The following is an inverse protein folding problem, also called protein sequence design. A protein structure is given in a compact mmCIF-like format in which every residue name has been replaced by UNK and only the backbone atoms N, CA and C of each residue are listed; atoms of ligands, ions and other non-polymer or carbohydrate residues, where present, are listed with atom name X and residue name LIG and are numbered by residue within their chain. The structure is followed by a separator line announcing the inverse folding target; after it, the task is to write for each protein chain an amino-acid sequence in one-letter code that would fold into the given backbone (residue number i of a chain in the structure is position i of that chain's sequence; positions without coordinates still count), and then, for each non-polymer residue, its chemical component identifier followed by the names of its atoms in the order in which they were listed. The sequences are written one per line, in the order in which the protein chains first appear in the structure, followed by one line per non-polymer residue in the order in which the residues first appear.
data_IF_013088900654
#
_entry.id   IF_013088900654
#
_cell.length_a   1.000
_cell.length_b   1.000
_cell.length_c   1.000
_cell.angle_alpha   90.00
_cell.angle_beta   90.00
_cell.angle_gamma   90.00
#
_symmetry.space_group_name_H-M   'P 1'
#
loop_
_entity.id
_entity.type
_entity.pdbx_description
1 polymer ?
#
# COMPACT_ATOMS: atom_id res chain seq x y z
N UNK A 1 13.09 6.83 -17.32
CA UNK A 1 13.29 5.98 -18.26
C UNK A 1 10.94 5.75 -18.53
N UNK A 2 11.03 6.42 -19.56
CA UNK A 2 9.20 6.01 -20.07
C UNK A 2 8.86 4.74 -20.79
N UNK A 3 8.67 3.86 -19.99
CA UNK A 3 8.32 2.49 -20.62
C UNK A 3 7.14 3.34 -20.78
N UNK A 4 6.98 2.56 -22.19
CA UNK A 4 5.18 2.19 -22.44
C UNK A 4 4.19 2.07 -21.52
N UNK A 5 3.00 2.63 -21.25
CA UNK A 5 2.13 2.24 -20.43
C UNK A 5 1.16 1.04 -20.74
N UNK A 6 1.70 -0.05 -20.12
CA UNK A 6 0.81 -1.59 -20.30
C UNK A 6 -0.37 -1.35 -19.69
N UNK A 7 -1.20 -0.94 -18.91
CA UNK A 7 -2.81 -0.87 -19.00
C UNK A 7 -2.56 0.48 -18.77
N UNK A 8 -3.86 1.25 -19.50
CA UNK A 8 -4.11 2.57 -19.15
C UNK A 8 -5.55 2.95 -18.83
N UNK A 9 -5.97 3.79 -17.80
CA UNK A 9 -7.33 4.33 -17.06
C UNK A 9 -6.90 5.75 -17.59
N UNK A 10 -8.19 6.15 -18.13
CA UNK A 10 -7.91 7.80 -18.85
C UNK A 10 -9.83 8.03 -18.41
N UNK A 11 -9.18 9.31 -18.26
CA UNK A 11 -10.82 9.57 -17.42
C UNK A 11 -11.53 9.08 -17.14
N UNK A 12 -11.54 7.86 -16.21
CA UNK A 12 -12.30 6.75 -16.00
C UNK A 12 -13.01 7.07 -14.73
N UNK A 13 -14.35 7.05 -14.93
CA UNK A 13 -15.52 7.41 -13.46
C UNK A 13 -16.46 5.98 -14.06
N UNK A 14 -17.05 6.16 -12.15
CA UNK A 14 -18.30 5.14 -12.20
C UNK A 14 -18.72 5.65 -11.35
N UNK A 15 -19.97 5.92 -11.67
CA UNK A 15 -21.23 5.49 -10.35
C UNK A 15 -22.29 4.92 -10.92
N UNK A 16 -22.32 4.20 -9.81
CA UNK A 16 -23.64 3.33 -10.05
C UNK A 16 -25.44 3.81 -9.91
N UNK A 17 -26.19 3.14 -10.52
CA UNK A 17 -27.26 3.24 -10.86
C UNK A 17 -27.89 3.16 -9.03
N UNK A 18 -28.22 4.52 -8.98
CA UNK A 18 -29.38 4.74 -7.59
C UNK A 18 -28.45 5.36 -6.65
N UNK A 19 -27.40 5.46 -7.25
CA UNK A 19 -26.51 6.11 -6.36
C UNK A 19 -26.27 8.08 -6.52
N UNK A 20 -26.62 8.82 -5.51
CA UNK A 20 -25.16 9.80 -5.64
C UNK A 20 -24.65 10.18 -6.08
N UNK A 21 -23.45 9.79 -5.28
CA UNK A 21 -22.15 9.79 -5.47
C UNK A 21 -21.30 8.52 -6.29
N UNK A 22 -20.46 9.54 -7.13
CA UNK A 22 -19.67 8.43 -7.72
C UNK A 22 -18.54 7.83 -7.11
N UNK A 23 -18.11 6.38 -7.28
CA UNK A 23 -17.46 5.36 -6.65
C UNK A 23 -15.56 5.62 -6.93
N UNK A 24 -15.53 5.83 -8.47
CA UNK A 24 -14.53 6.61 -9.01
C UNK A 24 -14.66 7.54 -9.65
N UNK A 25 -13.71 8.62 -9.91
CA UNK A 25 -13.73 9.96 -10.33
C UNK A 25 -12.34 10.18 -11.40
N UNK A 26 -12.74 10.49 -12.15
CA UNK A 26 -11.95 11.01 -13.32
C UNK A 26 -10.20 10.07 -12.94
N UNK A 27 -10.38 8.77 -12.79
CA UNK A 27 -9.27 8.38 -12.71
C UNK A 27 -8.48 7.91 -13.78
N UNK A 28 -6.87 8.40 -13.30
CA UNK A 28 -5.95 8.49 -14.37
C UNK A 28 -4.97 7.53 -13.81
N UNK A 29 -4.40 6.97 -14.85
CA UNK A 29 -3.75 5.50 -14.18
C UNK A 29 -2.75 4.71 -15.07
N UNK A 30 -1.45 4.82 -15.16
CA UNK A 30 -0.62 4.27 -15.75
C UNK A 30 0.26 2.94 -15.51
N UNK A 31 0.09 1.79 -15.48
CA UNK A 31 0.59 0.90 -14.87
C UNK A 31 1.86 0.07 -15.97
N UNK A 32 3.03 -0.12 -15.75
CA UNK A 32 4.08 -0.65 -16.64
C UNK A 32 3.89 -2.25 -16.77
N UNK A 33 4.47 -2.70 -18.29
CA UNK A 33 4.90 -4.29 -18.26
C UNK A 33 5.82 -4.52 -17.12
N UNK A 34 5.15 -6.07 -16.42
CA UNK A 34 5.73 -6.20 -15.52
C UNK A 34 5.80 -6.07 -14.06
N UNK A 35 5.01 -4.53 -14.63
CA UNK A 35 4.71 -4.21 -12.86
C UNK A 35 4.33 -4.69 -11.71
N UNK A 36 4.49 -4.73 -10.30
CA UNK A 36 3.78 -5.46 -9.18
C UNK A 36 3.06 -3.85 -8.80
N UNK A 37 2.00 -3.45 -8.99
CA UNK A 37 1.18 -2.21 -8.27
C UNK A 37 0.13 -2.90 -7.62
N UNK A 38 0.22 -1.59 -6.35
CA UNK A 38 -0.76 -1.80 -5.12
C UNK A 38 -1.93 -0.47 -5.16
N UNK A 39 -3.29 -0.80 -5.31
CA UNK A 39 -4.45 0.08 -5.19
C UNK A 39 -4.42 -0.02 -3.64
N UNK A 40 -3.74 0.84 -2.73
CA UNK A 40 -4.18 1.08 -1.33
C UNK A 40 -5.49 2.41 -0.72
N UNK A 41 -5.46 1.75 -0.29
CA UNK A 41 -6.80 3.09 0.75
C UNK A 41 -7.84 2.18 1.63
N UNK A 42 -8.76 3.31 2.21
CA UNK A 42 -9.72 3.02 3.27
C UNK A 42 -10.83 2.05 2.48
N UNK A 43 -11.78 1.56 3.03
CA UNK A 43 -13.12 0.96 2.95
C UNK A 43 -13.80 1.52 2.16
N UNK A 44 -14.45 1.68 0.60
CA UNK A 44 -15.17 2.29 0.15
C UNK A 44 -14.83 3.54 -0.88
N UNK A 45 -13.48 3.40 -0.85
CA UNK A 45 -12.64 4.45 -1.62
C UNK A 45 -12.46 4.39 -3.45
N UNK A 46 -12.77 2.85 -3.91
CA UNK A 46 -12.99 2.49 -5.08
C UNK A 46 -12.04 1.32 -5.94
N UNK A 47 -11.13 1.03 -4.90
CA UNK A 47 -10.40 0.04 -5.03
C UNK A 47 -10.92 -1.10 -5.94
N UNK A 48 -11.59 -1.82 -5.33
CA UNK A 48 -12.19 -3.30 -5.68
C UNK A 48 -13.10 -2.80 -7.37
N UNK A 49 -13.47 -1.48 -6.87
CA UNK A 49 -14.36 -1.23 -8.37
C UNK A 49 -12.99 -0.84 -9.24
N UNK A 50 -12.14 -0.23 -9.47
CA UNK A 50 -11.51 0.36 -9.90
C UNK A 50 -11.05 -1.40 -10.48
N UNK A 51 -10.38 -2.03 -9.48
CA UNK A 51 -9.76 -3.37 -10.34
C UNK A 51 -11.05 -4.39 -11.28
N UNK A 52 -12.17 -3.89 -10.50
CA UNK A 52 -13.04 -4.99 -11.46
C UNK A 52 -13.68 -4.04 -12.71
N UNK A 53 -13.79 -2.98 -12.77
CA UNK A 53 -13.38 -2.40 -14.37
C UNK A 53 -12.12 -2.88 -14.76
N UNK A 54 -11.01 -2.93 -14.92
CA UNK A 54 -9.98 -3.56 -15.38
C UNK A 54 -10.22 -4.93 -15.74
N UNK A 55 -10.61 -6.23 -15.00
CA UNK A 55 -10.97 -7.28 -15.48
C UNK A 55 -12.22 -7.27 -16.35
N UNK A 56 -12.98 -6.27 -16.33
CA UNK A 56 -14.58 -6.12 -17.17
C UNK A 56 -15.60 -6.93 -16.66
N UNK A 57 -15.74 -6.76 -14.94
CA UNK A 57 -16.33 -7.29 -14.47
C UNK A 57 -17.85 -5.75 -14.01
N UNK A 58 -16.87 -4.87 -14.37
CA UNK A 58 -17.76 -3.69 -14.44
C UNK A 58 -17.66 -2.70 -15.37
N UNK A 59 -18.71 -2.32 -15.94
CA UNK A 59 -18.22 -1.45 -16.84
C UNK A 59 -18.04 0.04 -16.42
N UNK A 60 -16.73 1.31 -17.12
CA UNK A 60 -16.63 2.66 -16.37
C UNK A 60 -18.03 3.05 -17.19
N UNK A 61 -18.84 4.24 -16.19
CA UNK A 61 -19.49 5.13 -16.48
C UNK A 61 -19.61 6.01 -18.18
N UNK A 62 -17.87 6.47 -17.82
CA UNK A 62 -17.09 6.99 -18.61
C UNK A 62 -16.02 6.98 -18.43
N UNK A 63 -14.95 7.09 -19.82
CA UNK A 63 -13.12 7.00 -19.78
C UNK A 63 -13.34 5.50 -20.41
N UNK A 64 -11.78 5.11 -20.34
CA UNK A 64 -11.68 4.49 -21.07
C UNK A 64 -10.34 2.99 -20.44
N UNK A 65 -10.45 1.91 -20.55
CA UNK A 65 -9.44 1.01 -19.83
C UNK A 65 -8.63 0.38 -21.33
N UNK A 66 -7.11 0.36 -21.31
CA UNK A 66 -6.81 0.17 -22.23
C UNK A 66 -5.91 -0.98 -21.83
N UNK A 67 -5.54 -2.19 -22.55
CA UNK A 67 -4.50 -3.25 -22.16
C UNK A 67 -3.54 -3.49 -23.21
N UNK A 68 -2.46 -3.38 -23.06
CA UNK A 68 -1.34 -3.81 -23.99
C UNK A 68 -1.87 -3.22 -25.55
N UNK A 69 -2.21 -1.82 -25.70
CA UNK A 69 -2.49 -1.12 -26.95
C UNK A 69 -3.69 -1.33 -27.30
N UNK A 70 -4.94 -2.14 -26.71
CA UNK A 70 -5.82 -2.71 -27.03
C UNK A 70 -6.95 -2.03 -25.98
N UNK A 71 -7.98 -1.09 -26.93
CA UNK A 71 -9.56 -0.45 -25.95
C UNK A 71 -9.85 -1.90 -25.45
N UNK A 72 -10.01 -1.98 -24.05
CA UNK A 72 -10.73 -3.66 -23.68
C UNK A 72 -11.80 -2.66 -22.57
N UNK A 73 -12.51 -1.34 -22.67
CA UNK A 73 -13.84 -1.05 -22.27
C UNK A 73 -14.73 -1.73 -22.19
N UNK A 74 -15.33 -2.28 -23.54
CA UNK A 74 -16.34 -2.63 -23.70
C UNK A 74 -16.61 -4.59 -23.99
N UNK A 75 -14.93 -5.07 -23.84
CA UNK A 75 -14.49 -6.31 -23.81
C UNK A 75 -15.29 -7.24 -22.80
N UNK A 76 -15.81 -7.99 -23.07
CA UNK A 76 -16.27 -9.13 -21.91
C UNK A 76 -15.22 -9.93 -21.13
N UNK A 77 -15.23 -10.23 -19.80
CA UNK A 77 -14.47 -10.14 -18.39
C UNK A 77 -13.39 -11.72 -19.43
N UNK A 78 -14.12 -12.87 -19.90
CA UNK A 78 -13.24 -13.77 -20.42
C UNK A 78 -12.93 -13.94 -21.49
N UNK A 79 -12.50 -13.01 -22.40
CA UNK A 79 -11.58 -12.31 -23.63
C UNK A 79 -10.66 -11.49 -23.30
N UNK A 80 -10.96 -11.10 -21.97
CA UNK A 80 -9.40 -10.13 -21.68
C UNK A 80 -8.84 -10.84 -21.15
N UNK A 81 -7.04 -10.40 -21.52
CA UNK A 81 -6.08 -11.11 -21.39
C UNK A 81 -5.43 -11.08 -19.35
N UNK A 82 -6.53 -10.93 -18.74
CA UNK A 82 -5.93 -10.97 -17.43
C UNK A 82 -7.01 -11.72 -16.81
N UNK A 83 -6.42 -12.37 -15.54
CA UNK A 83 -7.35 -12.97 -14.59
C UNK A 83 -7.85 -12.79 -13.22
N UNK A 84 -8.35 -12.81 -12.48
CA UNK A 84 -8.79 -12.68 -11.00
C UNK A 84 -8.40 -13.55 -10.02
N UNK A 85 -7.80 -13.33 -9.35
CA UNK A 85 -7.93 -14.02 -7.52
C UNK A 85 -8.90 -13.06 -6.73
N UNK A 86 -9.84 -13.75 -6.16
CA UNK A 86 -10.81 -13.34 -5.43
C UNK A 86 -10.43 -13.55 -3.91
N UNK A 87 -11.05 -12.43 -2.98
CA UNK A 87 -10.66 -12.33 -1.80
C UNK A 87 -10.85 -13.70 -1.11
N UNK A 88 -11.97 -14.79 -1.64
CA UNK A 88 -12.52 -15.51 -0.76
C UNK A 88 -12.07 -17.21 -1.69
N UNK A 89 -10.87 -17.10 -2.45
CA UNK A 89 -10.08 -17.47 -3.65
C UNK A 89 -11.20 -18.28 -4.85
N UNK A 90 -12.35 -18.53 -4.47
CA UNK A 90 -13.22 -19.15 -5.52
C UNK A 90 -12.97 -20.09 -5.83
N UNK A 91 -12.37 -21.07 -5.21
CA UNK A 91 -12.36 -22.54 -5.67
C UNK A 91 -13.64 -23.21 -5.73
N UNK A 92 -13.31 -24.02 -6.78
CA UNK A 92 -14.72 -25.23 -7.08
C UNK A 92 -14.44 -26.38 -5.92
N UNK A 93 -15.73 -26.12 -4.75
CA UNK A 93 -15.41 -27.17 -3.59
C UNK A 93 -15.95 -28.46 -4.24
N UNK A 94 -16.17 -28.95 -5.07
CA UNK A 94 -16.83 -30.16 -5.88
C UNK A 94 -15.77 -31.18 -6.78
N UNK A 95 -14.28 -29.95 -6.82
CA UNK A 95 -13.67 -30.30 -7.96
C UNK A 95 -12.29 -30.14 -6.96
N UNK A 96 -11.26 -31.77 -7.13
CA UNK A 96 -10.21 -31.79 -6.89
C UNK A 96 -9.47 -30.33 -7.05
N UNK A 97 -7.81 -30.14 -6.72
CA UNK A 97 -7.14 -29.76 -7.05
C UNK A 97 -6.34 -29.58 -8.29
N UNK A 98 -6.45 -30.56 -8.51
CA UNK A 98 -5.50 -30.98 -10.46
C UNK A 98 -7.09 -30.06 -11.40
N UNK A 99 -8.18 -30.80 -11.01
CA UNK A 99 -9.20 -29.85 -11.63
C UNK A 99 -9.62 -28.43 -11.57
N UNK A 100 -9.25 -28.22 -10.56
CA UNK A 100 -9.74 -27.00 -10.05
C UNK A 100 -8.56 -25.80 -11.22
N UNK A 101 -7.28 -26.39 -10.98
CA UNK A 101 -5.72 -25.90 -12.06
C UNK A 101 -6.01 -25.91 -13.42
N UNK A 102 -6.73 -26.78 -13.88
CA UNK A 102 -7.05 -27.58 -14.97
C UNK A 102 -8.43 -26.74 -16.05
N UNK A 103 -9.28 -26.42 -14.84
CA UNK A 103 -10.35 -25.80 -15.07
C UNK A 103 -10.71 -24.81 -16.50
N UNK A 104 -9.82 -23.96 -16.83
CA UNK A 104 -9.40 -22.70 -17.88
C UNK A 104 -8.86 -23.17 -19.42
N UNK A 105 -8.03 -24.22 -18.89
CA UNK A 105 -7.15 -24.87 -19.88
C UNK A 105 -8.37 -25.82 -20.40
N UNK A 106 -9.23 -26.59 -19.94
CA UNK A 106 -10.36 -27.53 -20.49
C UNK A 106 -11.27 -26.89 -21.26
N UNK A 107 -11.75 -25.15 -21.09
CA UNK A 107 -12.71 -24.54 -21.33
C UNK A 107 -12.08 -24.16 -22.69
N UNK A 108 -10.85 -24.54 -22.64
CA UNK A 108 -9.90 -23.83 -24.09
C UNK A 108 -9.90 -24.75 -24.93
N UNK A 109 -10.07 -25.91 -24.52
CA UNK A 109 -10.47 -27.56 -25.17
C UNK A 109 -8.64 -27.96 -25.63
N UNK A 110 -7.65 -27.46 -24.88
CA UNK A 110 -6.21 -27.94 -24.81
C UNK A 110 -6.40 -29.27 -24.57
N UNK A 111 -5.34 -30.14 -24.94
CA UNK A 111 -5.29 -31.59 -24.91
C UNK A 111 -4.87 -32.46 -23.58
N UNK A 112 -5.01 -33.31 -23.42
CA UNK A 112 -5.21 -33.77 -21.67
C UNK A 112 -3.92 -33.84 -21.41
N UNK A 113 -3.11 -34.12 -22.60
CA UNK A 113 -1.39 -34.30 -22.04
C UNK A 113 -1.07 -33.06 -21.80
N UNK A 114 -0.87 -32.13 -22.82
CA UNK A 114 -0.45 -30.64 -22.36
C UNK A 114 -1.22 -30.05 -20.71
N UNK A 115 -2.56 -30.69 -20.57
CA UNK A 115 -3.41 -29.68 -19.48
C UNK A 115 -2.11 -30.49 -18.34
N UNK A 116 -1.94 -32.27 -18.57
CA UNK A 116 -1.32 -32.85 -17.58
C UNK A 116 0.15 -32.00 -17.01
N UNK A 117 0.85 -31.71 -18.33
CA UNK A 117 2.13 -31.16 -18.10
C UNK A 117 1.76 -29.54 -17.92
N UNK A 118 1.35 -28.79 -17.85
CA UNK A 118 1.15 -27.48 -17.26
C UNK A 118 0.62 -27.20 -15.55
N UNK A 119 -0.45 -28.26 -15.81
CA UNK A 119 -0.91 -28.43 -13.92
C UNK A 119 0.35 -29.02 -13.08
N UNK A 120 1.16 -29.99 -13.14
CA UNK A 120 2.35 -30.39 -12.64
C UNK A 120 3.14 -29.24 -12.60
N UNK A 121 3.68 -28.45 -14.02
CA UNK A 121 4.23 -27.45 -13.06
C UNK A 121 4.19 -26.11 -12.58
N UNK A 122 2.44 -26.20 -12.31
CA UNK A 122 1.78 -25.39 -11.80
C UNK A 122 1.89 -25.50 -10.72
N UNK A 123 1.61 -26.99 -9.88
CA UNK A 123 1.64 -27.60 -8.58
C UNK A 123 3.32 -27.61 -7.95
N UNK A 124 4.12 -28.30 -8.91
CA UNK A 124 5.74 -27.55 -8.40
C UNK A 124 6.12 -26.27 -8.19
N UNK A 125 5.54 -25.81 -8.82
CA UNK A 125 5.89 -23.69 -8.87
C UNK A 125 5.39 -23.74 -7.73
N UNK A 126 3.91 -23.90 -7.07
CA UNK A 126 3.28 -23.56 -6.02
C UNK A 126 3.70 -24.50 -4.88
N UNK A 127 4.67 -25.67 -5.12
CA UNK A 127 4.97 -26.23 -4.12
C UNK A 127 3.61 -27.57 -3.22
N UNK A 128 3.01 -27.32 -4.47
CA UNK A 128 2.35 -28.34 -3.74
C UNK A 128 1.92 -29.80 -4.31
N UNK A 129 2.84 -30.27 -4.48
CA UNK A 129 3.66 -31.85 -5.62
C UNK A 129 2.57 -32.98 -4.40
N UNK A 130 1.96 -33.99 -5.07
CA UNK A 130 0.67 -34.64 -4.43
C UNK A 130 0.00 -34.38 -3.81
N UNK A 131 -0.67 -33.06 -4.35
CA UNK A 131 -1.70 -32.42 -4.24
C UNK A 131 -3.09 -32.95 -4.75
N UNK A 132 -2.68 -33.17 -6.08
CA UNK A 132 -3.83 -33.23 -7.12
C UNK A 132 -5.06 -33.55 -7.00
N UNK A 133 -4.97 -35.25 -6.18
CA UNK A 133 -6.53 -35.69 -6.04
C UNK A 133 -6.75 -34.67 -4.76
N UNK A 134 -6.30 -34.06 -3.74
CA UNK A 134 -7.13 -33.19 -2.58
C UNK A 134 -8.16 -32.67 -3.20
N UNK A 135 -8.82 -32.73 -2.07
CA UNK A 135 -10.40 -31.29 -2.54
C UNK A 135 -10.17 -29.97 -1.61
N UNK A 136 -10.58 -29.43 -1.89
CA UNK A 136 -10.32 -27.53 -1.33
C UNK A 136 -10.09 -27.61 0.14
N UNK A 137 -11.56 -28.75 0.55
CA UNK A 137 -11.89 -28.57 2.18
C UNK A 137 -10.76 -29.21 2.62
N UNK A 138 -9.37 -29.96 2.20
CA UNK A 138 -8.13 -30.42 3.13
C UNK A 138 -7.02 -29.81 2.98
N UNK A 139 -7.33 -28.58 2.36
CA UNK A 139 -6.50 -27.40 2.68
C UNK A 139 -6.43 -26.63 3.86
N UNK A 140 -5.08 -25.78 3.85
CA UNK A 140 -4.86 -24.11 4.91
C UNK A 140 -5.11 -23.35 4.26
N UNK A 141 -5.53 -22.49 4.33
CA UNK A 141 -5.97 -21.09 3.98
C UNK A 141 -4.67 -20.57 2.69
N UNK A 142 -3.57 -20.84 3.28
CA UNK A 142 -2.88 -20.63 2.40
C UNK A 142 -2.08 -21.50 1.02
N UNK A 143 -2.42 -22.47 1.50
CA UNK A 143 -2.28 -23.95 0.20
C UNK A 143 -3.76 -23.58 -0.42
N UNK A 144 -4.97 -23.03 -0.31
CA UNK A 144 -6.03 -22.43 -1.03
C UNK A 144 -5.61 -21.81 -2.14
N UNK A 145 -5.42 -20.28 -1.31
CA UNK A 145 -4.50 -19.14 -1.80
C UNK A 145 -3.35 -19.92 -3.02
N UNK A 146 -2.52 -20.48 -2.95
CA UNK A 146 -1.76 -20.58 -3.97
C UNK A 146 -2.37 -21.70 -4.76
N UNK A 147 -3.28 -22.78 -4.72
CA UNK A 147 -3.89 -23.15 -5.91
C UNK A 147 -4.97 -22.17 -6.48
N UNK A 148 -5.55 -21.14 -6.15
CA UNK A 148 -6.04 -19.89 -6.33
C UNK A 148 -5.26 -18.94 -7.99
N UNK A 149 -4.44 -18.78 -6.76
CA UNK A 149 -3.10 -18.26 -7.82
C UNK A 149 -2.86 -19.23 -9.19
N UNK A 150 -2.36 -20.22 -9.05
CA UNK A 150 -2.34 -21.42 -9.98
C UNK A 150 -3.25 -21.57 -10.74
N UNK A 151 -4.17 -21.73 -10.48
CA UNK A 151 -5.82 -21.74 -11.61
C UNK A 151 -5.64 -20.49 -12.45
N UNK A 152 -5.17 -19.23 -11.66
CA UNK A 152 -4.96 -17.95 -12.57
C UNK A 152 -4.03 -18.27 -13.50
N UNK A 153 -2.84 -18.03 -13.20
CA UNK A 153 -1.92 -18.44 -13.81
C UNK A 153 -1.68 -19.29 -15.07
N UNK A 154 -1.75 -20.19 -14.90
CA UNK A 154 -1.76 -21.54 -15.86
C UNK A 154 -2.65 -21.43 -17.09
N UNK A 155 -3.44 -20.28 -17.47
CA UNK A 155 -3.77 -19.69 -18.37
C UNK A 155 -2.57 -18.83 -19.08
N UNK A 156 -1.37 -18.51 -18.67
CA UNK A 156 -0.75 -18.17 -18.66
C UNK A 156 -1.31 -15.98 -19.31
N UNK A 157 -1.72 -15.48 -18.25
CA UNK A 157 -2.44 -14.35 -18.56
C UNK A 157 -1.49 -13.33 -18.44
N UNK A 158 -1.50 -12.07 -18.98
CA UNK A 158 -0.32 -11.55 -18.97
C UNK A 158 -0.53 -10.28 -18.38
N UNK A 159 -1.85 -10.34 -17.41
CA UNK A 159 -2.14 -9.29 -16.16
C UNK A 159 -2.75 -10.32 -15.24
N UNK A 160 -2.48 -10.13 -13.80
CA UNK A 160 -3.19 -10.82 -12.61
C UNK A 160 -3.42 -9.62 -11.76
N UNK A 161 -4.80 -9.81 -11.69
CA UNK A 161 -5.76 -8.99 -10.47
C UNK A 161 -5.72 -10.18 -9.29
N UNK A 162 -5.24 -9.28 -8.17
CA UNK A 162 -5.49 -9.61 -7.03
C UNK A 162 -5.82 -9.06 -5.78
N UNK A 163 -7.26 -9.50 -5.76
CA UNK A 163 -8.80 -8.68 -4.90
C UNK A 163 -8.54 -9.01 -3.15
N UNK A 164 -7.92 -8.48 -2.23
CA UNK A 164 -7.58 -8.81 -1.00
C UNK A 164 -7.30 -10.40 -0.60
N UNK A 165 -6.01 -11.01 -1.25
CA UNK A 165 -5.78 -11.96 -1.74
C UNK A 165 -5.45 -12.91 0.35
N UNK A 166 -4.76 -11.36 1.03
CA UNK A 166 -4.19 -12.07 2.16
C UNK A 166 -4.94 -11.82 3.40
N UNK A 167 -6.52 -11.34 3.02
CA UNK A 167 -6.99 -11.31 4.31
C UNK A 167 -7.88 -11.98 5.20
N UNK A 168 -7.74 -13.37 4.55
CA UNK A 168 -8.36 -14.09 5.28
C UNK A 168 -7.27 -14.86 6.39
N UNK A 169 -5.61 -14.62 6.13
CA UNK A 169 -4.37 -15.22 6.59
C UNK A 169 -4.02 -14.51 8.05
N UNK A 170 -3.66 -16.03 9.03
CA UNK A 170 -3.07 -15.08 10.25
C UNK A 170 -1.69 -14.47 9.69
N UNK A 171 -0.70 -13.53 10.58
CA UNK A 171 -0.15 -13.02 10.51
C UNK A 171 1.51 -13.38 10.14
N UNK A 172 1.45 -14.95 10.69
CA UNK A 172 2.81 -15.19 10.25
C UNK A 172 2.81 -15.75 8.96
N UNK A 173 1.87 -16.58 8.76
CA UNK A 173 1.21 -17.30 7.44
C UNK A 173 1.33 -15.41 5.90
N UNK A 174 0.30 -14.69 6.52
CA UNK A 174 0.66 -13.77 6.06
C UNK A 174 1.75 -13.14 5.43
N UNK A 175 2.76 -12.75 6.06
CA UNK A 175 4.19 -12.41 6.10
C UNK A 175 4.64 -13.64 5.47
N UNK A 176 4.80 -14.91 5.23
CA UNK A 176 5.89 -15.76 4.37
C UNK A 176 4.80 -15.63 3.06
N UNK A 177 3.48 -15.47 2.91
CA UNK A 177 2.34 -14.92 1.58
C UNK A 177 2.82 -14.11 0.83
N UNK A 178 3.18 -12.74 1.42
CA UNK A 178 3.70 -11.58 0.65
C UNK A 178 4.94 -11.75 -0.04
N UNK A 179 6.08 -12.70 0.55
CA UNK A 179 7.70 -13.03 0.20
C UNK A 179 6.75 -14.03 -1.25
N UNK A 180 5.83 -14.85 -0.51
CA UNK A 180 5.88 -16.16 -1.83
C UNK A 180 5.37 -15.28 -3.40
N UNK A 181 4.62 -14.63 -2.83
CA UNK A 181 3.70 -13.45 -3.95
C UNK A 181 5.11 -12.56 -5.01
N UNK A 182 5.83 -12.33 -4.33
CA UNK A 182 6.51 -11.35 -4.55
C UNK A 182 7.39 -12.17 -5.64
N UNK A 183 7.99 -13.12 -5.09
CA UNK A 183 8.84 -14.23 -5.68
C UNK A 183 8.67 -14.90 -6.99
N UNK A 184 7.06 -15.22 -6.60
CA UNK A 184 6.29 -15.51 -8.02
C UNK A 184 6.19 -14.56 -9.07
N UNK A 185 5.74 -13.53 -8.77
CA UNK A 185 5.52 -12.19 -9.63
C UNK A 185 6.93 -11.81 -10.58
N UNK A 186 7.87 -11.80 -10.02
CA UNK A 186 9.25 -12.10 -10.95
C UNK A 186 9.49 -13.16 -11.32
N UNK A 187 9.38 -14.53 -10.45
CA UNK A 187 9.70 -15.25 -11.72
C UNK A 187 8.52 -15.33 -13.10
N UNK A 188 7.37 -15.21 -12.48
CA UNK A 188 6.69 -15.18 -13.90
C UNK A 188 6.78 -13.87 -14.69
N UNK A 189 7.20 -12.68 -14.55
CA UNK A 189 7.57 -11.69 -15.34
C UNK A 189 6.36 -10.81 -15.61
N UNK A 190 5.18 -11.56 -15.28
CA UNK A 190 3.98 -10.73 -15.70
C UNK A 190 3.48 -9.43 -14.41
N UNK A 191 2.84 -8.52 -15.63
CA UNK A 191 2.00 -7.18 -14.11
C UNK A 191 0.87 -7.82 -13.25
N UNK A 192 1.15 -7.69 -12.27
CA UNK A 192 0.46 -8.08 -10.82
C UNK A 192 -0.10 -6.08 -10.33
N UNK A 193 -2.05 -6.70 -10.32
CA UNK A 193 -2.40 -5.60 -10.08
C UNK A 193 -2.72 -5.84 -8.47
N UNK A 194 -2.55 -5.31 -7.31
CA UNK A 194 -2.78 -5.98 -6.06
C UNK A 194 -3.76 -5.06 -5.53
N UNK A 195 -4.95 -5.33 -4.41
CA UNK A 195 -6.06 -4.23 -4.14
C UNK A 195 -5.31 -4.88 -2.46
N UNK A 196 -5.27 -3.83 -1.50
CA UNK A 196 -5.21 -4.14 -0.22
C UNK A 196 -5.55 -3.10 0.66
N UNK A 197 -5.89 -3.16 1.64
CA UNK A 197 -6.52 -2.09 2.85
C UNK A 197 -5.30 -1.68 4.25
N UNK A 198 -4.19 -3.15 3.59
CA UNK A 198 -2.76 -3.22 4.60
C UNK A 198 -1.38 -2.70 4.22
N UNK A 199 -1.65 -1.75 4.94
CA UNK A 199 -0.14 -0.79 4.49
C UNK A 199 1.40 -1.49 4.54
N UNK A 200 1.32 -2.58 5.53
CA UNK A 200 2.32 -2.81 5.65
C UNK A 200 2.74 -4.47 3.88
N UNK A 201 1.56 -4.82 3.54
CA UNK A 201 1.29 -5.74 2.44
C UNK A 201 1.98 -4.68 1.56
N UNK A 202 1.54 -3.43 0.75
CA UNK A 202 1.75 -2.62 0.28
C UNK A 202 3.09 -2.05 0.11
N UNK A 203 3.38 -1.24 1.31
CA UNK A 203 4.99 -0.95 1.43
C UNK A 203 6.42 -2.37 1.40
N UNK A 204 5.27 -3.10 1.50
CA UNK A 204 6.92 -4.92 1.32
C UNK A 204 7.01 -5.24 -0.11
N UNK A 205 5.60 -5.63 -0.95
CA UNK A 205 5.72 -6.13 -2.09
C UNK A 205 5.70 -5.28 -3.45
N UNK A 206 5.10 -4.00 -3.21
CA UNK A 206 4.67 -3.11 -4.47
C UNK A 206 6.48 -2.51 -5.28
N UNK A 207 6.54 -2.68 -6.30
CA UNK A 207 6.77 -1.29 -7.03
C UNK A 207 6.53 -0.01 -6.91
N UNK A 208 4.78 0.22 -7.07
CA UNK A 208 4.59 1.33 -7.04
C UNK A 208 3.05 0.90 -6.29
N UNK A 209 2.82 2.26 -5.56
CA UNK A 209 1.91 2.11 -4.53
C UNK A 209 0.78 3.47 -5.08
N UNK A 210 -0.50 2.81 -5.67
CA UNK A 210 -1.34 4.17 -5.64
C UNK A 210 -2.32 4.05 -4.37
N UNK A 211 -1.89 5.45 -3.83
CA UNK A 211 -3.16 5.89 -2.49
C UNK A 211 -4.61 6.58 -3.05
N UNK A 212 -5.42 5.79 -2.76
CA UNK A 212 -7.17 6.20 -2.82
C UNK A 212 -7.60 6.78 -1.97
N UNK A 213 -8.41 7.63 -2.12
CA UNK A 213 -9.27 8.43 -0.79
C UNK A 213 -10.62 8.62 -1.92
N UNK A 214 -11.93 8.86 -1.42
CA UNK A 214 -13.06 9.38 -2.11
C UNK A 214 -13.15 9.12 -3.47
N UNK A 215 -12.73 7.91 -4.34
CA UNK A 215 -12.56 7.58 -5.91
C UNK A 215 -11.66 8.35 -6.35
N UNK A 216 -10.70 9.13 -5.91
CA UNK A 216 -9.37 9.60 -6.40
C UNK A 216 -8.04 9.01 -5.89
N UNK A 217 -7.23 9.64 -7.54
CA UNK A 217 -5.91 8.97 -6.55
C UNK A 217 -5.29 10.41 -5.67
N UNK A 218 -4.70 10.32 -4.55
CA UNK A 218 -3.96 11.47 -3.75
C UNK A 218 -2.73 10.92 -3.61
N UNK A 219 -1.97 9.73 -3.98
CA UNK A 219 -0.70 10.13 -4.10
C UNK A 219 -0.17 8.22 -5.20
N UNK A 220 0.49 8.53 -6.32
CA UNK A 220 1.16 7.36 -6.62
C UNK A 220 2.89 7.36 -6.72
N UNK A 221 3.39 6.13 -6.41
CA UNK A 221 4.77 6.84 -6.29
C UNK A 221 5.34 5.13 -5.46
N UNK A 222 6.99 5.30 -5.74
CA UNK A 222 7.32 4.18 -4.60
C UNK A 222 7.32 4.05 -3.76
N UNK A 223 6.91 2.59 -2.84
CA UNK A 223 6.66 2.60 -1.46
C UNK A 223 7.82 3.84 -0.66
N UNK A 224 8.99 3.88 -0.67
CA UNK A 224 9.57 4.62 0.04
C UNK A 224 9.38 6.00 -0.04
N UNK A 225 8.66 6.70 -1.55
CA UNK A 225 8.31 8.09 -1.94
C UNK A 225 7.02 8.09 -1.11
N UNK A 226 6.26 7.10 -1.25
CA UNK A 226 4.82 7.12 -0.12
C UNK A 226 4.78 7.58 1.22
N UNK A 227 5.99 6.72 1.64
CA UNK A 227 6.24 6.67 2.98
C UNK A 227 7.21 7.34 3.49
N UNK A 228 8.32 8.02 2.93
CA UNK A 228 9.02 9.37 3.92
C UNK A 228 8.43 10.62 2.94
N UNK A 229 7.90 10.87 1.48
CA UNK A 229 7.63 12.36 1.19
C UNK A 229 5.88 12.11 0.81
N UNK A 230 4.70 11.93 2.14
CA UNK A 230 3.59 11.93 1.71
C UNK A 230 3.41 13.05 0.93
N UNK A 231 2.48 13.68 0.18
CA UNK A 231 1.70 14.97 -0.66
C UNK A 231 0.92 15.54 -0.04
N UNK A 232 -0.26 14.70 0.96
CA UNK A 232 -1.14 15.41 1.55
C UNK A 232 -1.30 14.84 3.01
N UNK A 233 -1.59 16.25 4.10
CA UNK A 233 -2.05 14.99 5.18
C UNK A 233 -2.64 13.58 5.17
N UNK A 234 -3.45 13.46 3.93
CA UNK A 234 -4.19 12.12 4.68
C UNK A 234 -3.06 10.79 4.36
N UNK A 235 -2.24 11.18 3.26
CA UNK A 235 -1.35 10.14 3.15
C UNK A 235 -0.41 10.11 3.86
N UNK A 236 0.21 11.23 4.79
CA UNK A 236 0.95 11.45 5.84
C UNK A 236 0.24 10.24 7.11
N UNK A 237 -1.22 10.45 7.58
CA UNK A 237 -1.55 9.89 8.47
C UNK A 237 -1.92 8.24 8.31
N UNK A 238 -2.64 8.17 6.58
CA UNK A 238 -2.83 7.15 6.58
C UNK A 238 -1.47 5.91 6.51
N UNK A 239 -0.78 6.45 5.46
CA UNK A 239 0.89 5.24 5.80
C UNK A 239 1.66 5.14 6.74
N UNK A 240 1.36 4.25 7.75
CA UNK A 240 2.04 4.09 9.41
C UNK A 240 1.79 5.22 10.17
N UNK A 241 2.01 5.14 11.45
CA UNK A 241 2.28 5.76 12.58
C UNK A 241 2.88 7.39 11.97
N UNK A 242 2.12 8.27 12.22
CA UNK A 242 3.14 9.82 11.98
C UNK A 242 2.69 10.84 13.36
N UNK A 243 3.56 11.89 13.51
CA UNK A 243 3.67 12.99 13.88
C UNK A 243 3.26 14.24 13.23
N UNK A 244 1.56 14.46 13.71
CA UNK A 244 1.41 15.69 12.73
C UNK A 244 1.66 17.11 13.69
N UNK A 245 2.17 17.92 12.84
CA UNK A 245 2.60 19.28 13.91
C UNK A 245 1.69 20.17 12.87
N UNK A 246 1.04 21.53 13.61
CA UNK A 246 0.70 22.15 12.86
C UNK A 246 1.66 23.56 13.67
N UNK A 247 2.33 24.54 12.32
CA UNK A 247 2.70 25.56 12.08
C UNK A 247 2.67 26.08 11.89
N UNK A 248 2.85 27.72 11.50
CA UNK A 248 2.71 28.81 10.62
C UNK A 248 3.99 29.47 10.14
N UNK A 249 4.76 29.52 8.94
CA UNK A 249 6.21 30.15 8.87
C UNK A 249 5.83 31.81 8.52
N UNK A 250 7.46 31.65 9.75
CA UNK A 250 7.61 33.38 10.40
C UNK A 250 8.18 33.33 9.36
N UNK A 251 9.41 33.68 8.98
CA UNK A 251 10.54 33.59 7.83
C UNK A 251 10.87 32.98 6.61
N UNK A 252 11.21 33.11 5.80
CA UNK A 252 11.65 32.56 4.64
C UNK A 252 12.94 33.10 4.34
N UNK A 253 14.22 32.47 4.49
CA UNK A 253 15.30 32.93 4.00
C UNK A 253 16.79 31.69 3.51
N UNK A 254 17.53 31.84 3.05
CA UNK A 254 18.49 31.11 2.43
C UNK A 254 17.57 29.74 1.76
N UNK A 255 16.88 29.69 1.17
CA UNK A 255 16.17 28.47 0.55
C UNK A 255 15.27 27.32 2.32
N UNK A 256 15.44 28.28 3.46
CA UNK A 256 15.18 27.59 4.85
C UNK A 256 13.71 28.41 5.06
N UNK A 257 12.57 27.90 5.88
CA UNK A 257 11.66 28.30 6.20
C UNK A 257 11.33 27.85 8.12
N UNK A 258 11.66 29.05 8.27
CA UNK A 258 11.26 29.19 10.09
C UNK A 258 9.86 28.76 10.36
N UNK A 259 9.29 27.99 10.97
CA UNK A 259 8.03 27.56 11.29
C UNK A 259 7.65 27.71 13.16
N UNK A 260 6.76 28.61 13.52
CA UNK A 260 6.68 28.82 14.57
C UNK A 260 5.64 27.41 14.81
N UNK A 261 5.83 26.56 15.94
CA UNK A 261 4.76 25.36 15.95
C UNK A 261 3.99 26.22 17.58
N UNK A 262 2.58 25.75 17.35
CA UNK A 262 1.08 25.59 18.02
C UNK A 262 1.33 27.59 18.62
N UNK A 263 0.59 27.63 19.60
CA UNK A 263 0.82 28.90 20.00
C UNK A 263 2.30 29.52 21.38
N UNK A 264 3.19 28.54 21.18
CA UNK A 264 4.43 28.76 21.82
C UNK A 264 5.50 28.95 21.56
N UNK A 265 6.86 29.41 21.85
CA UNK A 265 7.89 29.98 20.96
C UNK A 265 8.35 28.64 20.45
N UNK A 266 8.37 27.83 20.82
CA UNK A 266 8.70 26.59 19.67
C UNK A 266 9.43 27.17 18.24
N UNK A 267 10.05 27.22 17.56
CA UNK A 267 10.51 27.50 16.43
C UNK A 267 11.46 26.00 15.68
N UNK A 268 10.91 25.61 14.76
CA UNK A 268 11.74 24.74 14.03
C UNK A 268 12.06 25.23 12.37
N UNK A 269 13.20 24.86 12.41
CA UNK A 269 13.68 25.18 10.45
C UNK A 269 13.52 23.88 9.81
N UNK A 270 12.67 24.26 8.65
CA UNK A 270 12.47 22.89 7.59
C UNK A 270 13.30 23.29 5.88
N UNK A 271 13.00 22.91 4.97
CA UNK A 271 13.53 23.14 3.38
C UNK A 271 12.19 23.91 3.01
N UNK A 272 12.20 25.44 2.65
CA UNK A 272 11.80 26.21 2.38
C UNK A 272 10.62 25.74 1.25
N UNK A 273 11.50 25.35 0.14
CA UNK A 273 10.42 24.96 -0.86
C UNK A 273 9.79 26.16 -1.29
N UNK A 274 8.76 25.53 -1.73
CA UNK A 274 7.38 26.70 -2.52
C UNK A 274 6.69 27.65 -1.03
N UNK A 275 7.30 27.89 0.30
CA UNK A 275 6.53 28.13 1.17
C UNK A 275 6.59 29.71 1.38
N UNK A 276 5.20 30.20 1.79
CA UNK A 276 5.27 31.49 1.86
C UNK A 276 5.40 32.39 3.30
N UNK A 277 5.69 33.54 3.80
CA UNK A 277 5.82 34.16 4.99
C UNK A 277 3.95 34.13 5.37
N UNK A 278 3.41 33.62 6.18
CA UNK A 278 2.52 33.68 7.09
C UNK A 278 0.85 32.18 6.88
N UNK A 279 1.89 31.37 5.83
CA UNK A 279 1.30 30.35 5.53
C UNK A 279 1.13 29.17 6.83
N UNK A 280 -0.34 28.15 6.98
CA UNK A 280 -0.23 27.67 7.56
C UNK A 280 -0.04 26.27 7.10
N UNK A 281 0.61 25.71 7.84
CA UNK A 281 1.39 24.26 7.19
C UNK A 281 1.22 23.09 8.43
N UNK A 282 0.98 21.77 8.21
CA UNK A 282 1.20 20.74 8.54
C UNK A 282 2.46 19.85 8.28
N UNK A 283 3.09 19.91 9.70
CA UNK A 283 4.52 19.02 9.43
C UNK A 283 4.36 17.65 9.81
N UNK A 284 4.76 16.27 9.11
CA UNK A 284 5.00 15.20 9.15
C UNK A 284 6.25 14.76 9.40
N UNK A 285 6.29 14.05 10.70
CA UNK A 285 7.74 13.33 11.59
C UNK A 285 6.87 12.04 11.86
N UNK A 286 7.90 11.24 11.60
CA UNK A 286 8.03 9.53 11.85
C UNK A 286 8.36 9.50 13.05
N UNK A 287 7.39 8.44 13.69
CA UNK A 287 7.85 8.26 15.28
C UNK A 287 9.58 7.76 15.41
N UNK A 288 10.32 7.12 14.82
CA UNK A 288 11.31 6.69 14.50
C UNK A 288 12.36 7.91 14.16
N UNK A 289 12.08 8.73 13.20
CA UNK A 289 12.65 9.72 13.45
C UNK A 289 13.19 10.52 14.66
N UNK A 290 12.08 10.55 15.52
CA UNK A 290 12.48 11.35 16.67
C UNK A 290 13.44 10.75 17.94
N UNK A 291 14.23 11.42 18.43
CA UNK A 291 15.11 10.90 19.58
C UNK A 291 14.74 12.02 20.62
N UNK A 292 14.52 11.15 21.72
CA UNK A 292 14.61 11.73 23.04
C UNK A 292 15.86 11.63 23.53
N UNK A 293 16.30 12.92 24.09
CA UNK A 293 17.52 13.75 25.18
C UNK A 293 17.09 14.70 25.95
N UNK A 294 18.01 14.69 26.64
CA UNK A 294 18.17 15.68 28.15
C UNK A 294 18.78 16.97 27.57
N UNK A 295 19.03 17.19 26.19
CA UNK A 295 20.05 18.46 25.99
C UNK A 295 19.44 18.23 24.08
N UNK A 296 19.10 19.91 23.70
CA UNK A 296 18.91 19.63 21.89
C UNK A 296 20.18 20.02 21.29
N UNK A 297 19.95 18.93 20.33
CA UNK A 297 21.29 18.59 19.19
C UNK A 297 21.37 20.26 18.58
N UNK A 298 22.59 20.08 18.90
CA UNK A 298 22.97 21.83 18.26
C UNK A 298 22.50 21.92 16.59
N UNK A 299 21.41 22.84 16.25
CA UNK A 299 21.80 23.39 14.78
C UNK A 299 20.18 22.05 14.11
N UNK A 300 19.37 21.49 14.83
CA UNK A 300 18.54 20.54 14.29
C UNK A 300 17.27 20.98 15.30
N UNK A 301 15.99 20.87 14.81
CA UNK A 301 14.81 20.95 15.18
C UNK A 301 14.78 20.43 16.29
N UNK A 302 13.95 20.77 17.49
CA UNK A 302 13.84 20.21 18.93
C UNK A 302 12.07 20.93 19.21
N UNK A 303 11.87 20.03 20.23
CA UNK A 303 10.52 20.76 21.18
C UNK A 303 10.66 19.60 22.29
N UNK A 304 10.00 20.70 23.43
CA UNK A 304 9.93 19.77 24.86
C UNK A 304 8.59 19.88 25.35
N UNK A 305 8.52 18.45 25.95
CA UNK A 305 7.30 17.76 26.20
C UNK A 305 7.67 16.72 27.90
N UNK A 306 6.63 16.59 27.95
CA UNK A 306 6.66 15.46 29.39
C UNK A 306 6.34 14.40 28.55
N UNK A 307 7.42 13.69 29.31
CA UNK A 307 6.78 12.10 29.22
C UNK A 307 5.67 11.32 29.76
N UNK A 308 4.56 10.97 29.14
CA UNK A 308 3.38 10.41 30.00
C UNK A 308 3.45 9.15 30.04
N UNK A 309 3.97 8.29 29.03
CA UNK A 309 3.74 6.77 28.78
C UNK A 309 4.81 6.29 28.54
N UNK A 310 5.24 4.83 28.65
CA UNK A 310 6.22 4.21 27.64
C UNK A 310 6.10 2.74 27.85
N UNK A 311 5.68 2.19 26.61
CA UNK A 311 5.83 0.74 26.35
C UNK A 311 6.56 -0.19 25.61
N UNK A 312 6.78 -1.25 26.19
CA UNK A 312 8.05 -1.72 25.35
C UNK A 312 6.87 -2.76 24.63
N UNK A 313 7.57 -2.73 23.37
CA UNK A 313 6.86 -3.31 22.09
C UNK A 313 7.80 -5.05 21.90
N UNK A 314 9.37 -5.17 22.11
CA UNK A 314 9.49 -6.25 21.98
C UNK A 314 10.80 -6.26 21.17
N UNK A 315 10.66 -5.10 20.49
CA UNK A 315 12.04 -4.58 19.52
C UNK A 315 11.80 -3.08 20.05
N UNK A 316 11.61 -2.53 20.35
CA UNK A 316 11.94 -1.15 20.45
C UNK A 316 10.94 -0.64 22.04
N UNK A 317 10.59 0.55 22.29
CA UNK A 317 10.11 1.25 22.73
C UNK A 317 9.27 2.47 22.46
N UNK A 318 8.20 2.42 22.45
CA UNK A 318 6.86 3.30 22.05
C UNK A 318 6.36 4.45 23.04
N UNK A 319 7.03 5.51 23.31
CA UNK A 319 6.87 6.59 24.01
C UNK A 319 6.27 7.22 23.96
N UNK A 320 5.48 7.81 24.78
CA UNK A 320 4.70 8.93 24.58
C UNK A 320 4.68 10.27 25.23
N UNK A 321 4.94 11.35 24.68
CA UNK A 321 5.04 12.78 25.21
C UNK A 321 4.46 13.75 25.13
N UNK A 322 3.81 14.43 25.87
CA UNK A 322 2.69 15.40 26.13
C UNK A 322 3.14 17.10 25.82
N UNK A 323 3.06 17.00 25.10
CA UNK A 323 3.81 18.59 24.60
C UNK A 323 2.98 19.87 25.64
N UNK A 324 3.27 21.05 25.80
CA UNK A 324 2.46 22.18 26.38
C UNK A 324 0.87 22.41 26.14
N UNK A 325 0.76 22.55 24.69
CA UNK A 325 -0.73 22.68 24.58
C UNK A 325 -0.90 21.08 24.25
N UNK A 326 -1.26 20.07 25.10
CA UNK A 326 -1.57 18.68 24.99
C UNK A 326 -1.43 18.09 24.14
N UNK A 327 -0.87 18.22 23.23
CA UNK A 327 -0.70 17.48 22.29
C UNK A 327 0.49 16.46 22.56
N UNK A 328 0.08 14.83 21.90
CA UNK A 328 0.97 13.87 22.12
C UNK A 328 1.17 13.39 21.00
N UNK A 329 2.88 13.39 21.25
CA UNK A 329 4.08 13.08 20.39
C UNK A 329 4.34 11.35 20.70
N UNK A 330 4.34 10.75 19.51
CA UNK A 330 4.60 9.07 19.66
C UNK A 330 6.38 9.17 19.53
N UNK A 331 7.08 8.24 19.73
CA UNK A 331 8.34 8.09 19.59
C UNK A 331 9.06 6.60 19.81
N UNK A 332 9.68 6.22 18.42
CA UNK A 332 9.90 4.85 18.30
C UNK A 332 11.16 4.85 18.80
N UNK A 333 11.57 4.63 19.78
CA UNK A 333 13.04 4.03 19.88
C UNK A 333 13.37 2.77 19.92
N UNK A 334 15.02 2.21 18.98
CA UNK A 334 15.06 0.90 19.42
C UNK A 334 15.42 0.63 20.66
N UNK A 335 15.56 -0.68 21.07
CA UNK A 335 16.10 -1.31 22.35
C UNK A 335 17.65 -0.76 22.70
N UNK A 336 18.29 -0.79 21.51
CA UNK A 336 19.84 -0.39 21.44
C UNK A 336 20.34 0.77 21.45
N UNK A 337 19.45 1.70 21.45
CA UNK A 337 19.46 3.38 21.68
C UNK A 337 18.49 3.86 21.86
N UNK A 338 18.00 3.87 23.35
CA UNK A 338 17.20 4.95 23.55
C UNK A 338 17.54 4.94 25.14
N UNK A 339 16.71 6.36 24.86
CA UNK A 339 17.23 7.34 26.35
C UNK A 339 16.71 6.33 27.56
N UNK A 340 17.74 6.23 28.70
CA UNK A 340 17.81 5.75 30.00
C UNK A 340 16.91 7.07 31.04
N UNK A 341 15.68 6.55 31.43
CA UNK A 341 14.98 7.61 32.14
C UNK A 341 15.30 7.87 33.07
N UNK A 342 15.60 8.84 33.31
CA UNK A 342 15.78 9.51 35.22
C UNK A 342 14.16 9.12 35.83
N UNK A 343 14.16 8.56 36.31
CA UNK A 343 12.74 8.41 37.22
C UNK A 343 12.15 9.56 38.25
N UNK A 344 13.24 10.62 38.06
CA UNK A 344 12.86 12.30 39.22
C UNK A 344 12.66 13.09 37.79
N UNK A 345 12.72 12.67 36.73
CA UNK A 345 12.88 13.90 35.42
C UNK A 345 12.11 13.36 34.51
N UNK A 346 10.29 14.45 34.49
CA UNK A 346 9.50 13.74 33.44
C UNK A 346 9.81 14.72 32.38
N UNK A 347 10.46 15.95 32.35
CA UNK A 347 10.79 16.70 31.16
C UNK A 347 12.07 15.98 30.12
N UNK A 348 11.28 15.99 29.31
CA UNK A 348 12.24 15.64 27.93
C UNK A 348 12.62 16.38 26.21
N UNK A 349 13.17 16.29 25.66
CA UNK A 349 13.36 17.11 24.33
C UNK A 349 13.11 16.09 23.44
N UNK A 350 12.48 15.94 22.74
CA UNK A 350 12.07 15.36 21.18
C UNK A 350 13.41 16.27 20.29
N UNK A 351 13.86 15.85 19.54
CA UNK A 351 14.85 16.19 18.50
C UNK A 351 14.79 15.17 17.20
N UNK A 352 15.57 16.00 16.41
CA UNK A 352 15.11 15.04 14.89
C UNK A 352 15.91 15.91 13.82
N UNK A 353 16.48 14.95 12.69
CA UNK A 353 16.78 15.72 11.49
C UNK A 353 16.04 16.77 10.83
N UNK A 354 16.53 18.09 10.78
CA UNK A 354 15.77 18.87 9.41
C UNK A 354 15.01 18.32 8.00
N UNK A 355 15.57 17.73 7.37
CA UNK A 355 15.67 16.49 6.38
C UNK A 355 13.92 15.73 6.57
N UNK A 356 13.82 15.12 8.00
CA UNK A 356 12.76 14.48 8.13
C UNK A 356 11.35 15.20 8.48
N UNK A 357 11.12 16.49 8.25
CA UNK A 357 10.09 17.41 8.65
C UNK A 357 9.68 17.26 6.78
N UNK A 358 8.53 16.91 6.93
CA UNK A 358 7.86 16.68 5.31
C UNK A 358 6.74 17.59 6.03
N UNK A 359 6.87 18.49 4.84
CA UNK A 359 5.83 20.20 5.40
C UNK A 359 4.65 19.90 4.36
N UNK A 360 3.31 19.58 4.75
CA UNK A 360 2.78 19.95 3.46
C UNK A 360 1.39 21.07 3.81
N UNK A 361 0.95 21.77 3.10
CA UNK A 361 0.58 22.74 2.79
C UNK A 361 -1.19 22.36 3.74
N UNK A 362 -1.75 23.10 4.26
CA UNK A 362 -2.75 22.94 5.11
C UNK A 362 -4.23 22.96 3.73
#
# INVERSE_FOLDING_TARGET
VTGEAFIQLTGVYKKFEGSEVAVVKDLNLNVRKGEFLTLLGPSGCGKTTTLRMIAGFEQPTSGRVIIDGEDVTDISPHERCVNTVFQNYALFPHMNIFDNIAFGLKMKKVSKTEIKERVSAMLKMIQLEGYEKRMPSQLSGGQMQRVAIARAVVNNPKVLLLDEPLGALDQKLRKQMQLELKHLQKRLGITFIFVTHDQEEALTMSDRIVVMRDGVIEQLGAPDEIYERPVTRFVADFIGDTNLLEGKVTSVESGKALLRLGNDADFIKVSAGSLTVGEEVSIAVRPERIKLSYAPEQGEPYIKGSLKDRIYTGTSYKTVVELKDGKLITVNEPIDNHLSLDKNSKEVILTWKSEYSVVMKG
#
